data_IF_442174695921
#
_entry.id   IF_442174695921
#
_cell.length_a   1.000
_cell.length_b   1.000
_cell.length_c   1.000
_cell.angle_alpha   90.00
_cell.angle_beta   90.00
_cell.angle_gamma   90.00
#
_symmetry.space_group_name_H-M   'P 1'
#
loop_
_entity.id
_entity.type
_entity.pdbx_description
1 polymer ?
#
# COMPACT_ATOMS: atom_id res chain seq x y z
N UNK A 1 -4.18 21.13 -2.89
CA UNK A 1 -2.96 20.70 -3.63
C UNK A 1 -1.72 20.75 -3.48
N UNK A 2 -0.70 19.84 -3.10
CA UNK A 2 0.62 20.55 -3.00
C UNK A 2 1.05 19.53 -3.86
N UNK A 3 2.15 20.59 -4.51
CA UNK A 3 3.00 19.94 -5.93
C UNK A 3 4.88 20.44 -5.43
N UNK A 4 5.68 19.12 -5.44
CA UNK A 4 6.73 19.53 -5.48
C UNK A 4 7.44 19.69 -7.12
N UNK A 5 7.96 20.78 -7.87
CA UNK A 5 8.08 21.53 -9.02
C UNK A 5 9.48 21.70 -9.03
N UNK A 6 9.51 21.29 -10.34
CA UNK A 6 11.25 21.42 -10.76
C UNK A 6 10.72 22.14 -12.03
N UNK A 7 11.84 23.02 -12.20
CA UNK A 7 12.10 24.07 -13.77
C UNK A 7 12.94 23.21 -14.20
N UNK A 8 13.72 22.75 -15.84
CA UNK A 8 13.85 23.09 -16.42
C UNK A 8 14.04 23.65 -17.39
N UNK A 9 14.93 24.55 -17.94
CA UNK A 9 14.45 24.95 -19.74
C UNK A 9 13.31 26.19 -19.56
N UNK A 10 12.46 26.31 -18.94
CA UNK A 10 11.47 27.05 -18.61
C UNK A 10 10.47 26.02 -18.86
N UNK A 11 10.70 24.96 -18.86
CA UNK A 11 9.27 23.89 -18.73
C UNK A 11 9.20 23.51 -16.86
N UNK A 12 8.35 24.03 -16.20
CA UNK A 12 7.93 23.27 -15.18
C UNK A 12 7.05 21.95 -15.02
N UNK A 13 7.83 21.01 -14.13
CA UNK A 13 7.36 19.43 -14.19
C UNK A 13 7.11 19.27 -12.88
N UNK A 14 5.75 18.84 -12.32
CA UNK A 14 5.62 18.25 -10.83
C UNK A 14 5.97 16.83 -11.02
N UNK A 15 7.02 16.54 -10.01
CA UNK A 15 7.87 15.65 -9.62
C UNK A 15 6.68 14.21 -8.81
N UNK A 16 6.69 15.14 -7.46
CA UNK A 16 5.55 14.21 -6.15
C UNK A 16 4.51 15.36 -6.04
N UNK A 17 3.02 14.96 -5.91
CA UNK A 17 1.62 15.17 -5.39
C UNK A 17 1.61 14.99 -4.05
N UNK A 18 1.11 16.09 -3.77
CA UNK A 18 0.15 15.24 -2.54
C UNK A 18 -1.65 16.11 -2.25
N UNK A 19 -2.26 15.52 -2.55
CA UNK A 19 -3.49 15.30 -2.99
C UNK A 19 -4.46 15.13 -1.55
N UNK A 20 -5.30 15.79 -1.10
CA UNK A 20 -5.97 15.92 0.21
C UNK A 20 -6.82 16.87 0.86
N UNK A 21 -7.37 16.55 1.59
CA UNK A 21 -9.08 17.76 2.15
C UNK A 21 -8.15 19.45 2.05
N UNK A 22 -9.38 19.99 1.84
CA UNK A 22 -8.75 21.45 1.91
C UNK A 22 -9.38 21.86 3.58
N UNK A 23 -10.17 21.02 4.55
CA UNK A 23 -10.47 21.13 5.44
C UNK A 23 -10.60 19.77 6.20
N UNK A 24 -9.62 19.40 7.29
CA UNK A 24 -9.30 18.75 8.31
C UNK A 24 -10.53 17.71 8.37
N UNK A 25 -11.94 18.61 9.03
CA UNK A 25 -12.70 17.88 9.01
C UNK A 25 -13.51 16.72 7.99
N UNK A 26 -13.06 16.98 6.61
CA UNK A 26 -13.46 15.96 5.42
C UNK A 26 -12.49 15.01 5.77
N UNK A 27 -11.44 14.57 6.38
CA UNK A 27 -10.17 13.80 5.98
C UNK A 27 -11.25 12.73 6.19
N UNK A 28 -10.60 11.55 5.22
CA UNK A 28 -10.63 9.97 5.59
C UNK A 28 -9.39 9.48 6.63
N UNK A 29 -9.86 9.00 7.26
CA UNK A 29 -8.45 8.15 7.94
C UNK A 29 -7.51 7.21 7.13
N UNK A 30 -7.29 7.72 5.77
CA UNK A 30 -6.73 6.97 4.90
C UNK A 30 -5.69 7.82 4.34
N UNK A 31 -4.42 7.08 3.59
CA UNK A 31 -3.25 7.71 3.38
C UNK A 31 -3.00 6.89 2.11
N UNK A 32 -3.14 6.93 1.02
CA UNK A 32 -2.42 6.28 -0.36
C UNK A 32 -1.50 6.40 -0.92
N UNK A 33 -0.54 5.87 -1.01
CA UNK A 33 0.70 6.06 -1.26
C UNK A 33 1.25 5.18 -2.98
N UNK A 34 1.47 5.96 -4.28
CA UNK A 34 1.37 5.79 -5.61
C UNK A 34 3.08 6.15 -5.81
N UNK A 35 3.97 5.06 -4.59
CA UNK A 35 5.30 5.15 -5.30
C UNK A 35 6.20 5.20 -6.76
N UNK A 36 5.37 4.13 -7.31
CA UNK A 36 5.50 3.66 -9.03
C UNK A 36 4.70 3.62 -10.28
N UNK A 37 3.39 4.64 -9.76
CA UNK A 37 2.48 4.69 -10.94
C UNK A 37 2.69 6.09 -11.72
N UNK A 38 4.04 6.79 -11.76
CA UNK A 38 4.63 8.29 -12.38
C UNK A 38 4.91 7.18 -13.76
N UNK A 39 4.95 8.68 -14.70
CA UNK A 39 5.10 8.46 -15.83
C UNK A 39 6.19 9.28 -16.82
N UNK A 40 6.72 10.39 -15.83
CA UNK A 40 7.98 11.36 -16.05
C UNK A 40 8.74 10.58 -16.42
N UNK A 41 9.53 10.74 -17.62
CA UNK A 41 10.82 11.13 -17.86
C UNK A 41 11.48 12.10 -18.52
N UNK A 42 12.03 12.53 -17.35
CA UNK A 42 12.74 14.58 -17.94
C UNK A 42 14.11 13.87 -17.99
N UNK A 43 14.66 14.50 -18.89
CA UNK A 43 16.33 14.16 -19.28
C UNK A 43 16.95 15.25 -18.68
N UNK A 44 16.50 16.07 -17.58
CA UNK A 44 17.31 16.33 -16.55
C UNK A 44 17.58 15.52 -15.78
N UNK A 45 16.95 14.47 -15.25
CA UNK A 45 17.25 13.04 -14.48
C UNK A 45 17.66 11.77 -15.08
N UNK A 46 18.68 11.62 -14.87
CA UNK A 46 19.28 10.48 -15.57
C UNK A 46 18.36 8.84 -15.14
N UNK A 47 18.39 7.59 -16.20
CA UNK A 47 17.61 6.97 -15.95
C UNK A 47 18.64 6.11 -14.71
N UNK A 48 18.07 5.85 -14.03
CA UNK A 48 18.54 4.40 -13.04
C UNK A 48 18.99 3.34 -14.21
N UNK A 49 19.73 1.95 -13.72
CA UNK A 49 19.97 1.05 -14.52
C UNK A 49 19.61 -0.51 -13.32
N UNK A 50 19.44 -1.45 -14.18
CA UNK A 50 19.27 -2.96 -13.46
C UNK A 50 20.57 -3.04 -12.47
N UNK A 51 21.67 -3.21 -13.07
CA UNK A 51 23.41 -3.77 -13.15
C UNK A 51 23.99 -2.26 -12.38
N UNK A 52 23.35 -1.85 -11.71
CA UNK A 52 24.48 -0.98 -11.16
C UNK A 52 25.25 -1.22 -10.08
N UNK A 53 27.04 -1.08 -10.59
CA UNK A 53 27.85 -1.72 -9.51
C UNK A 53 27.80 -1.17 -7.96
N UNK A 54 27.34 0.11 -7.70
CA UNK A 54 27.30 0.79 -6.87
C UNK A 54 26.20 0.92 -6.03
N UNK A 55 24.74 1.20 -7.04
CA UNK A 55 23.32 1.43 -6.13
C UNK A 55 22.74 0.13 -6.27
N UNK A 56 22.88 -0.72 -7.15
CA UNK A 56 22.57 -2.27 -7.42
C UNK A 56 23.09 -3.50 -7.07
N UNK A 57 24.34 -3.44 -5.94
CA UNK A 57 25.19 -4.45 -5.70
C UNK A 57 24.54 -6.29 -5.55
N UNK A 58 23.22 -6.03 -4.89
CA UNK A 58 22.47 -7.40 -4.58
C UNK A 58 21.54 -7.98 -5.40
N UNK A 59 21.56 -8.16 -6.87
CA UNK A 59 20.09 -8.76 -7.41
C UNK A 59 19.63 -8.06 -7.95
N UNK A 60 20.09 -6.68 -8.46
CA UNK A 60 20.04 -6.00 -9.77
C UNK A 60 18.85 -5.11 -8.90
N UNK A 61 18.37 -3.76 -9.46
CA UNK A 61 17.70 -2.86 -9.26
C UNK A 61 16.00 -2.72 -10.04
N UNK A 62 14.98 -2.66 -10.00
CA UNK A 62 13.79 -2.78 -10.74
C UNK A 62 13.70 -1.50 -11.22
N UNK A 63 13.46 -1.46 -12.91
CA UNK A 63 13.19 0.19 -13.66
C UNK A 63 12.05 0.60 -14.31
N UNK A 64 11.23 -0.89 -14.30
CA UNK A 64 9.83 -0.71 -14.58
C UNK A 64 8.61 -0.48 -13.75
N UNK A 65 7.94 0.55 -14.30
CA UNK A 65 6.60 1.16 -13.45
C UNK A 65 5.69 0.35 -12.90
N UNK A 66 4.64 0.59 -12.32
CA UNK A 66 3.82 -0.52 -11.89
C UNK A 66 2.55 0.26 -12.18
N UNK A 67 2.25 -0.14 -13.34
CA UNK A 67 1.47 -0.02 -14.65
C UNK A 67 -0.21 -0.08 -14.00
N UNK A 68 -0.74 1.36 -14.15
CA UNK A 68 -2.39 1.17 -13.62
C UNK A 68 -2.28 1.81 -12.45
N UNK A 69 -1.46 1.92 -11.58
CA UNK A 69 -0.89 2.06 -9.60
C UNK A 69 -1.72 3.40 -9.61
N UNK A 70 -1.43 4.11 -10.68
CA UNK A 70 -1.95 6.00 -10.53
C UNK A 70 -3.39 5.79 -10.73
N UNK A 71 -4.27 5.76 -11.40
CA UNK A 71 -5.28 5.75 -12.14
C UNK A 71 -6.37 4.96 -11.07
N UNK A 72 -5.62 3.78 -10.31
CA UNK A 72 -6.68 2.65 -9.33
C UNK A 72 -6.43 3.47 -8.13
N UNK A 73 -5.92 4.22 -7.77
CA UNK A 73 -5.14 5.10 -6.89
C UNK A 73 -6.61 6.20 -6.54
N UNK A 74 -6.32 7.09 -7.64
CA UNK A 74 -7.26 8.15 -7.93
C UNK A 74 -8.41 7.65 -8.01
N UNK A 75 -8.76 6.68 -8.97
CA UNK A 75 -10.57 5.80 -8.87
C UNK A 75 -10.47 5.62 -7.31
N UNK A 76 -10.32 4.92 -6.12
CA UNK A 76 -9.58 4.52 -5.15
C UNK A 76 -10.44 6.19 -4.21
N UNK A 77 -9.30 7.04 -4.41
CA UNK A 77 -10.08 8.40 -3.75
C UNK A 77 -10.72 9.36 -4.12
N UNK A 78 -11.24 9.18 -5.21
CA UNK A 78 -12.49 9.38 -5.93
C UNK A 78 -14.13 8.52 -5.32
N UNK A 79 -13.59 7.09 -5.17
CA UNK A 79 -14.92 6.21 -4.61
C UNK A 79 -14.54 6.59 -2.77
N UNK A 80 -14.01 7.00 -2.54
CA UNK A 80 -14.39 7.61 -0.94
C UNK A 80 -14.84 8.83 -0.86
N UNK A 81 -14.53 10.01 -1.95
CA UNK A 81 -15.22 10.71 -1.78
C UNK A 81 -16.70 10.92 -2.32
N UNK A 82 -17.19 9.74 -3.28
CA UNK A 82 -18.37 9.99 -3.65
C UNK A 82 -19.78 9.16 -2.75
N UNK A 83 -18.91 8.04 -1.98
CA UNK A 83 -20.11 7.15 -1.09
C UNK A 83 -19.71 7.60 0.46
N UNK A 84 -18.50 8.20 0.93
CA UNK A 84 -18.52 9.16 1.86
C UNK A 84 -18.78 10.72 2.53
N UNK A 85 -18.33 10.87 1.63
CA UNK A 85 -18.57 12.31 1.77
C UNK A 85 -17.01 13.12 2.51
N UNK A 86 -15.87 11.71 2.49
CA UNK A 86 -14.67 12.09 2.71
C UNK A 86 -13.43 12.26 1.89
N UNK A 87 -12.07 12.73 2.58
CA UNK A 87 -10.99 12.84 1.59
C UNK A 87 -9.96 12.11 1.80
N UNK A 88 -9.73 11.18 1.05
CA UNK A 88 -8.04 10.63 1.39
C UNK A 88 -6.88 11.72 0.95
N UNK A 89 -6.15 11.37 2.08
CA UNK A 89 -4.57 11.79 1.54
C UNK A 89 -3.82 10.90 0.57
N UNK A 90 -3.25 11.53 -0.77
CA UNK A 90 -3.25 10.76 -2.05
C UNK A 90 -1.84 11.11 -2.32
N UNK A 91 -0.83 10.52 -2.41
CA UNK A 91 0.36 10.64 -2.37
C UNK A 91 0.82 9.85 -3.56
N UNK A 92 1.36 10.97 -4.96
CA UNK A 92 2.07 10.19 -5.82
C UNK A 92 3.07 10.87 -6.49
N UNK A 93 3.92 9.65 -6.85
CA UNK A 93 5.33 10.15 -7.35
C UNK A 93 4.99 9.97 -8.90
N UNK A 94 5.25 11.30 -9.36
CA UNK A 94 4.79 11.52 -10.87
C UNK A 94 6.12 10.60 -12.04
N UNK A 95 7.27 10.62 -11.33
CA UNK A 95 8.06 10.37 -11.93
C UNK A 95 8.21 8.95 -12.05
N UNK A 96 8.54 8.40 -13.40
CA UNK A 96 8.77 6.68 -14.09
C UNK A 96 10.09 6.21 -12.97
N UNK A 97 9.62 5.00 -12.29
CA UNK A 97 10.70 4.23 -11.99
C UNK A 97 12.04 3.83 -12.52
N UNK A 98 12.36 4.54 -13.65
CA UNK A 98 13.41 4.16 -13.86
C UNK A 98 14.58 5.62 -13.76
N UNK A 99 13.45 6.56 -13.27
CA UNK A 99 13.89 8.11 -12.69
C UNK A 99 14.19 8.01 -11.77
N UNK A 100 13.03 7.61 -10.84
CA UNK A 100 13.60 7.46 -9.33
C UNK A 100 12.27 5.69 -8.92
N UNK A 101 12.82 5.33 -7.52
CA UNK A 101 12.44 4.44 -6.98
C UNK A 101 11.95 4.77 -5.44
N UNK A 102 10.96 5.26 -5.30
CA UNK A 102 10.24 5.87 -4.26
C UNK A 102 10.35 4.66 -2.63
N UNK A 103 10.25 3.47 -3.08
CA UNK A 103 10.40 2.83 -2.15
C UNK A 103 11.70 1.60 -1.98
N UNK A 104 12.73 2.53 -2.15
CA UNK A 104 14.06 2.30 -1.95
C UNK A 104 14.62 3.11 -1.14
N UNK A 105 15.58 2.38 -0.20
CA UNK A 105 16.66 3.43 0.49
C UNK A 105 17.35 4.89 -0.81
N UNK A 106 17.20 5.78 -0.48
CA UNK A 106 17.69 6.98 -1.24
C UNK A 106 18.48 6.95 -2.46
N UNK A 107 19.57 6.14 -1.94
CA UNK A 107 20.85 5.42 -2.59
C UNK A 107 20.20 5.58 -3.85
N UNK A 108 19.58 3.92 -3.71
CA UNK A 108 19.40 2.96 -4.30
C UNK A 108 17.81 3.70 -5.58
N UNK A 109 17.01 4.74 -4.89
CA UNK A 109 15.93 5.22 -5.42
C UNK A 109 16.64 6.13 -6.55
N UNK A 110 17.68 6.83 -6.12
CA UNK A 110 18.34 8.49 -6.29
C UNK A 110 19.57 8.65 -7.67
N UNK A 111 20.23 7.06 -7.79
CA UNK A 111 21.41 6.84 -8.00
C UNK A 111 22.85 8.24 -8.16
N UNK A 112 22.08 8.96 -6.92
CA UNK A 112 22.76 10.08 -5.97
C UNK A 112 22.29 11.50 -7.31
N UNK A 113 21.47 11.52 -8.13
CA UNK A 113 21.03 12.28 -9.12
C UNK A 113 20.15 13.48 -7.57
N UNK A 114 20.78 14.65 -7.73
CA UNK A 114 20.01 15.90 -6.31
C UNK A 114 19.20 16.42 -6.51
N UNK A 115 18.11 16.21 -7.82
CA UNK A 115 16.72 16.48 -7.99
C UNK A 115 15.80 15.62 -7.60
N UNK A 116 16.02 14.21 -8.38
CA UNK A 116 15.63 12.95 -7.90
C UNK A 116 15.55 12.51 -6.20
N UNK A 117 16.91 13.00 -5.44
CA UNK A 117 16.83 12.71 -4.25
C UNK A 117 15.81 13.88 -3.30
N UNK A 118 15.75 14.89 -3.72
CA UNK A 118 14.70 15.90 -3.41
C UNK A 118 13.09 15.55 -3.83
N UNK A 119 12.58 14.95 -4.70
CA UNK A 119 11.89 14.24 -4.96
C UNK A 119 11.88 13.47 -4.12
N UNK A 120 12.30 12.14 -3.68
CA UNK A 120 12.20 11.48 -3.00
C UNK A 120 12.44 11.57 -1.34
N UNK A 121 12.73 12.70 -1.00
CA UNK A 121 13.02 12.98 0.22
C UNK A 121 11.25 13.81 0.24
N UNK A 122 10.84 14.33 -0.82
CA UNK A 122 9.10 15.47 -0.48
C UNK A 122 8.41 14.40 -0.91
N UNK A 123 8.27 13.27 -1.48
CA UNK A 123 7.61 11.75 -1.48
C UNK A 123 7.01 11.41 -0.13
N UNK A 124 8.16 10.83 0.57
CA UNK A 124 8.32 10.62 2.13
C UNK A 124 7.79 11.37 2.95
N UNK A 125 8.25 13.04 3.06
CA UNK A 125 7.81 14.06 3.71
C UNK A 125 5.94 14.47 3.46
N UNK A 126 5.56 14.16 2.41
CA UNK A 126 4.07 14.35 2.22
C UNK A 126 3.63 12.99 2.95
N UNK A 127 3.92 11.79 2.94
CA UNK A 127 3.45 11.03 4.13
C UNK A 127 3.60 11.06 5.18
N UNK A 128 4.47 11.44 5.51
CA UNK A 128 4.19 12.08 6.95
C UNK A 128 3.63 13.05 7.00
N UNK A 129 3.62 14.45 6.37
CA UNK A 129 2.29 15.44 6.54
C UNK A 129 1.51 14.87 6.73
N UNK A 130 1.03 13.63 5.76
CA UNK A 130 -0.65 13.38 5.66
C UNK A 130 -0.96 12.44 7.36
N UNK A 131 0.51 11.59 7.40
CA UNK A 131 0.00 10.94 8.72
C UNK A 131 -0.01 11.77 10.01
N UNK A 132 0.66 12.51 10.31
CA UNK A 132 0.32 13.82 10.88
C UNK A 132 -0.70 14.50 11.19
N UNK A 133 -1.77 14.85 9.94
CA UNK A 133 -2.76 15.65 9.54
C UNK A 133 -4.07 14.48 10.34
N UNK A 134 -3.68 13.25 10.05
CA UNK A 134 -4.95 11.88 10.08
C UNK A 134 -4.14 11.79 11.61
N UNK A 135 -3.12 11.75 12.66
CA UNK A 135 -2.97 11.94 13.95
C UNK A 135 -4.33 12.81 14.69
N UNK A 136 -4.18 13.99 14.19
CA UNK A 136 -4.36 15.60 14.91
C UNK A 136 -6.04 15.40 14.79
N UNK A 137 -6.64 14.80 13.32
CA UNK A 137 -8.28 14.68 13.76
C UNK A 137 -8.47 13.10 14.09
N UNK A 138 -7.82 12.56 13.90
CA UNK A 138 -8.45 10.78 14.11
C UNK A 138 -7.85 10.63 16.02
N UNK A 139 -6.59 10.69 16.26
CA UNK A 139 -6.07 10.60 17.54
C UNK A 139 -5.05 9.35 16.96
N UNK A 140 -4.52 9.14 18.36
CA UNK A 140 -3.27 7.84 18.63
C UNK A 140 -4.09 6.61 18.89
N UNK A 141 -3.73 5.67 19.17
CA UNK A 141 -3.82 4.16 19.93
C UNK A 141 -2.79 3.58 20.11
N UNK A 142 -2.79 3.28 21.75
CA UNK A 142 -1.88 2.10 21.98
C UNK A 142 -2.09 1.04 21.89
N UNK A 143 -1.12 0.46 21.77
CA UNK A 143 -1.48 -1.07 21.75
C UNK A 143 -0.97 -1.66 22.90
N UNK A 144 -0.87 -3.08 23.17
CA UNK A 144 -0.47 -3.60 24.31
C UNK A 144 0.71 -3.68 24.69
N UNK A 145 1.89 -3.56 23.61
CA UNK A 145 3.12 -3.40 23.81
C UNK A 145 3.51 -1.88 24.13
N UNK A 146 2.65 -1.22 24.21
CA UNK A 146 2.87 0.42 24.81
C UNK A 146 3.58 0.72 23.69
N UNK A 147 3.51 0.38 22.30
CA UNK A 147 3.46 1.38 21.03
C UNK A 147 2.74 1.92 20.05
N UNK A 148 2.58 3.31 20.40
CA UNK A 148 1.43 4.04 19.67
C UNK A 148 1.66 4.58 18.21
N UNK A 149 0.88 4.13 17.35
CA UNK A 149 0.53 4.56 16.08
C UNK A 149 -0.93 5.45 16.14
N UNK A 150 -0.65 5.85 14.83
CA UNK A 150 -2.06 6.75 14.32
C UNK A 150 -3.51 5.97 14.30
N UNK A 151 -4.22 6.61 14.60
CA UNK A 151 -5.83 6.05 14.24
C UNK A 151 -6.11 6.51 12.64
N UNK A 152 -5.41 5.38 11.87
CA UNK A 152 -5.66 5.39 10.09
C UNK A 152 -5.05 4.15 9.59
N UNK A 153 -5.11 4.33 8.37
CA UNK A 153 -4.72 3.40 7.14
C UNK A 153 -3.85 4.35 6.62
N UNK A 154 -2.25 3.26 6.06
CA UNK A 154 -1.54 3.53 4.61
C UNK A 154 -1.53 2.88 3.95
N UNK A 155 -2.38 2.93 2.70
CA UNK A 155 -2.09 2.19 1.74
C UNK A 155 -0.90 2.34 0.49
N UNK A 156 0.32 1.41 0.63
CA UNK A 156 1.29 1.14 -0.14
C UNK A 156 0.78 0.38 -1.94
N UNK A 157 0.35 2.01 -2.83
CA UNK A 157 -0.13 0.69 -3.96
C UNK A 157 1.44 0.25 -5.25
N UNK A 158 1.13 -0.90 -5.21
CA UNK A 158 1.88 -1.67 -6.30
C UNK A 158 1.20 -2.00 -7.34
N UNK A 159 2.29 -2.69 -8.14
CA UNK A 159 1.85 -3.35 -9.45
C UNK A 159 2.36 -4.66 -9.18
N UNK A 160 1.83 -6.08 -9.13
CA UNK A 160 2.77 -6.89 -9.24
C UNK A 160 2.11 -8.04 -10.79
N UNK A 161 3.40 -8.67 -11.29
CA UNK A 161 3.30 -9.03 -12.74
C UNK A 161 2.48 -10.32 -12.66
N UNK A 162 2.78 -11.05 -11.43
CA UNK A 162 2.04 -12.49 -10.94
C UNK A 162 2.17 -13.89 -11.92
N UNK A 163 3.52 -13.43 -12.49
CA UNK A 163 3.93 -14.61 -13.53
C UNK A 163 4.46 -15.74 -12.71
N UNK A 164 4.93 -15.39 -11.58
CA UNK A 164 5.59 -16.91 -10.57
C UNK A 164 4.21 -17.88 -10.43
N UNK A 165 3.40 -17.12 -10.70
CA UNK A 165 1.93 -18.02 -10.09
C UNK A 165 0.95 -18.83 -11.64
N UNK A 166 0.80 -17.32 -12.34
CA UNK A 166 -0.05 -17.78 -13.47
C UNK A 166 1.25 -17.28 -14.67
N UNK A 167 1.41 -17.73 -15.82
CA UNK A 167 2.03 -17.84 -16.46
C UNK A 167 1.68 -15.94 -17.14
N UNK A 168 0.43 -16.08 -17.56
CA UNK A 168 -0.13 -14.79 -18.21
C UNK A 168 -0.65 -14.00 -17.07
N UNK A 169 -0.18 -13.74 -15.98
CA UNK A 169 0.31 -12.72 -15.20
C UNK A 169 -1.35 -13.02 -13.77
N UNK A 170 -1.37 -12.82 -12.91
CA UNK A 170 -2.49 -13.21 -11.55
C UNK A 170 -3.67 -11.71 -11.89
N UNK A 171 -4.43 -13.04 -12.01
CA UNK A 171 -6.32 -12.06 -12.15
C UNK A 171 -6.63 -11.20 -10.87
N UNK A 172 -6.15 -11.40 -9.52
CA UNK A 172 -6.26 -10.86 -8.59
C UNK A 172 -6.07 -9.16 -8.13
N UNK A 173 -6.83 -8.83 -7.59
CA UNK A 173 -6.78 -7.90 -7.04
C UNK A 173 -5.56 -8.61 -5.27
N UNK A 174 -4.48 -8.04 -5.14
CA UNK A 174 -4.32 -8.95 -3.86
C UNK A 174 -3.41 -7.98 -2.73
N UNK A 175 -4.59 -8.18 -1.45
CA UNK A 175 -3.62 -7.31 0.08
C UNK A 175 -2.59 -8.22 0.11
N UNK A 176 -1.18 -7.27 -0.09
CA UNK A 176 0.26 -7.40 0.68
C UNK A 176 0.10 -6.94 1.94
N UNK A 177 0.75 -8.10 2.85
CA UNK A 177 0.98 -7.70 4.07
C UNK A 177 2.32 -7.43 4.67
N UNK A 178 3.70 -7.65 3.01
CA UNK A 178 4.91 -7.18 3.59
C UNK A 178 5.45 -8.81 4.15
N UNK A 179 4.70 -10.04 4.13
CA UNK A 179 4.92 -10.68 4.83
C UNK A 179 5.94 -12.04 3.58
N UNK A 180 6.94 -12.29 4.12
CA UNK A 180 7.55 -13.56 3.59
C UNK A 180 6.84 -14.47 3.22
N UNK A 181 7.38 -14.90 1.65
CA UNK A 181 6.64 -16.95 1.81
C UNK A 181 6.87 -17.74 3.06
N UNK A 182 7.65 -17.71 3.41
CA UNK A 182 8.65 -18.52 4.91
C UNK A 182 7.27 -18.45 6.08
N UNK A 183 7.18 -17.19 6.46
CA UNK A 183 6.16 -16.31 7.16
C UNK A 183 4.48 -16.62 6.90
N UNK A 184 4.35 -17.04 5.74
CA UNK A 184 2.70 -17.30 5.61
C UNK A 184 2.87 -18.48 4.67
N UNK A 185 3.54 -19.33 4.74
CA UNK A 185 3.19 -20.75 4.85
C UNK A 185 3.63 -21.58 5.85
N UNK A 186 4.02 -20.77 7.48
CA UNK A 186 3.68 -20.83 8.74
C UNK A 186 2.41 -20.93 9.10
N UNK A 187 2.10 -22.18 10.48
CA UNK A 187 0.66 -21.73 10.61
C UNK A 187 0.61 -21.12 12.01
N UNK A 188 1.79 -20.45 12.39
CA UNK A 188 2.00 -19.40 13.50
C UNK A 188 2.78 -18.38 13.23
N UNK A 189 2.14 -16.99 12.41
CA UNK A 189 2.69 -15.82 12.13
C UNK A 189 3.05 -15.03 13.19
N UNK A 190 3.22 -15.12 14.54
CA UNK A 190 3.05 -14.36 15.52
C UNK A 190 4.50 -14.45 16.14
N UNK A 191 5.71 -14.60 15.28
CA UNK A 191 7.25 -14.56 16.10
C UNK A 191 7.01 -12.67 15.62
N UNK A 192 8.64 -12.30 16.48
CA UNK A 192 8.51 -11.61 16.46
C UNK A 192 9.14 -10.73 15.45
N UNK A 193 9.72 -11.65 14.33
CA UNK A 193 10.69 -11.50 13.42
C UNK A 193 9.48 -11.42 11.97
N UNK A 194 8.10 -11.55 12.30
CA UNK A 194 7.60 -11.28 11.19
C UNK A 194 7.10 -9.41 11.30
N UNK A 195 8.52 -8.96 10.20
CA UNK A 195 8.55 -7.62 10.30
C UNK A 195 7.31 -7.53 8.88
N UNK A 196 6.62 -6.98 8.98
CA UNK A 196 5.52 -6.57 7.67
C UNK A 196 4.71 -5.17 8.10
N UNK A 197 3.94 -5.08 7.33
CA UNK A 197 3.05 -3.95 7.29
C UNK A 197 1.92 -3.76 8.67
N UNK A 198 1.68 -4.72 9.12
CA UNK A 198 0.73 -4.70 10.52
C UNK A 198 2.12 -5.07 11.64
N UNK A 199 3.38 -4.20 11.88
CA UNK A 199 4.08 -3.74 12.83
C UNK A 199 3.22 -3.44 14.38
N UNK A 200 2.54 -2.49 13.44
CA UNK A 200 1.87 -1.85 15.12
C UNK A 200 0.34 -2.94 14.93
N UNK A 201 0.01 -3.06 13.67
CA UNK A 201 -1.24 -3.93 14.03
C UNK A 201 -1.36 -5.32 14.77
N UNK A 202 -0.01 -6.06 14.71
CA UNK A 202 0.29 -7.43 15.58
C UNK A 202 -0.25 -7.12 16.71
N UNK A 203 -0.37 -6.04 17.67
CA UNK A 203 -0.37 -5.88 19.11
C UNK A 203 -1.56 -5.33 19.77
N UNK A 204 -2.63 -4.71 18.69
CA UNK A 204 -3.92 -4.32 18.55
C UNK A 204 -4.69 -5.11 19.49
N UNK A 205 -4.98 -4.63 20.53
CA UNK A 205 -5.68 -4.91 21.60
C UNK A 205 -7.06 -5.94 21.28
N UNK A 206 -7.30 -6.91 21.56
CA UNK A 206 -8.79 -7.96 21.31
C UNK A 206 -8.14 -8.69 19.77
N UNK A 207 -7.36 -7.99 18.75
CA UNK A 207 -6.65 -8.65 17.87
C UNK A 207 -5.37 -9.41 17.55
N UNK A 208 -5.35 -11.27 17.21
CA UNK A 208 -3.90 -11.04 16.68
C UNK A 208 -4.13 -11.30 15.39
N UNK A 209 -2.67 -11.14 15.29
CA UNK A 209 -1.62 -11.37 13.60
C UNK A 209 -2.68 -12.05 13.15
N UNK A 210 -2.90 -13.08 13.27
CA UNK A 210 -3.64 -14.31 12.44
C UNK A 210 -4.88 -13.50 12.32
N UNK A 211 -5.56 -12.88 13.08
CA UNK A 211 -7.21 -12.45 12.82
C UNK A 211 -6.96 -11.54 11.92
N UNK A 212 -6.10 -10.86 11.69
CA UNK A 212 -5.78 -9.58 10.64
C UNK A 212 -5.19 -9.88 9.44
N UNK A 213 -4.51 -10.91 9.22
CA UNK A 213 -4.03 -11.63 8.33
C UNK A 213 -4.88 -12.64 7.39
N UNK A 214 -5.52 -13.79 7.89
CA UNK A 214 -5.93 -14.92 7.17
C UNK A 214 -7.67 -15.03 7.94
N UNK A 215 -7.52 -14.38 9.20
CA UNK A 215 -8.91 -14.23 10.04
C UNK A 215 -10.23 -13.72 9.51
N UNK A 216 -11.19 -13.86 10.19
CA UNK A 216 -12.33 -13.16 9.96
C UNK A 216 -12.61 -11.14 9.54
N UNK A 217 -11.54 -10.75 10.57
CA UNK A 217 -11.15 -9.33 10.12
C UNK A 217 -9.97 -9.12 9.54
N UNK A 218 -9.74 -9.89 8.84
CA UNK A 218 -8.46 -9.78 7.54
C UNK A 218 -9.00 -9.02 6.68
N UNK A 219 -8.36 -8.04 5.90
CA UNK A 219 -8.59 -7.08 5.00
C UNK A 219 -9.37 -7.92 3.85
N UNK A 220 -8.40 -8.97 3.58
CA UNK A 220 -8.65 -9.80 2.49
C UNK A 220 -10.41 -10.49 2.65
N UNK A 221 -10.84 -10.86 4.14
CA UNK A 221 -12.36 -10.94 4.12
C UNK A 221 -12.99 -9.66 4.01
N UNK A 222 -13.38 -8.71 4.71
CA UNK A 222 -13.77 -8.32 5.08
C UNK A 222 -13.76 -7.28 3.45
N UNK A 223 -12.91 -7.30 2.83
CA UNK A 223 -13.43 -7.27 0.98
C UNK A 223 -14.21 -8.10 0.61
N UNK A 224 -13.98 -9.53 0.49
CA UNK A 224 -14.78 -10.64 0.25
C UNK A 224 -16.39 -10.77 0.79
N UNK A 225 -16.83 -10.24 2.04
CA UNK A 225 -17.88 -9.65 2.67
C UNK A 225 -18.83 -8.87 2.11
N UNK A 226 -17.64 -7.89 1.43
CA UNK A 226 -18.47 -6.57 0.23
C UNK A 226 -18.97 -6.94 -1.14
N UNK A 227 -18.25 -8.14 -1.29
CA UNK A 227 -18.59 -8.44 -2.70
C UNK A 227 -19.52 -9.41 -3.46
N UNK A 228 -20.55 -8.56 -3.92
CA UNK A 228 -21.76 -9.54 -4.59
C UNK A 228 -21.44 -10.71 -5.25
N UNK A 229 -22.11 -11.88 -4.25
CA UNK A 229 -22.01 -13.25 -5.03
C UNK A 229 -22.01 -13.58 -6.36
N UNK A 230 -22.34 -12.95 -7.09
CA UNK A 230 -21.92 -12.81 -8.37
C UNK A 230 -20.49 -12.95 -9.07
N UNK A 231 -19.76 -12.68 -8.10
CA UNK A 231 -18.43 -12.04 -8.25
C UNK A 231 -17.44 -13.14 -7.39
N UNK A 232 -18.11 -14.53 -6.65
CA UNK A 232 -17.39 -15.10 -6.38
C UNK A 232 -17.53 -16.71 -7.36
N UNK A 233 -17.89 -16.45 -8.35
CA UNK A 233 -18.21 -17.99 -8.76
C UNK A 233 -16.86 -18.52 -9.58
N UNK A 234 -16.14 -17.17 -9.83
CA UNK A 234 -14.83 -18.31 -10.21
C UNK A 234 -14.01 -18.93 -8.88
N UNK A 235 -13.71 -20.01 -8.83
CA UNK A 235 -12.50 -21.32 -8.38
C UNK A 235 -11.70 -20.34 -7.44
N UNK A 236 -11.27 -18.89 -8.02
CA UNK A 236 -9.88 -18.30 -7.67
C UNK A 236 -10.27 -16.95 -6.68
N UNK A 237 -11.34 -16.61 -6.53
CA UNK A 237 -11.75 -15.40 -5.45
C UNK A 237 -11.49 -16.24 -4.18
N UNK A 238 -10.72 -15.60 -3.13
CA UNK A 238 -10.50 -16.40 -1.61
C UNK A 238 -9.71 -17.12 -1.00
N UNK A 239 -8.43 -17.28 -2.17
CA UNK A 239 -7.52 -18.27 -1.26
C UNK A 239 -6.37 -17.69 -0.86
N UNK A 240 -7.78 -17.60 0.38
CA UNK A 240 -6.52 -16.60 1.34
C UNK A 240 -5.52 -18.50 2.08
N UNK A 241 -5.22 -18.32 2.80
CA UNK A 241 -3.67 -19.67 3.32
C UNK A 241 -5.12 -20.04 4.85
N UNK A 242 -5.41 -21.38 5.05
CA UNK A 242 -6.42 -21.63 5.57
C UNK A 242 -5.58 -21.25 7.35
N UNK A 243 -6.20 -20.78 8.24
CA UNK A 243 -5.71 -20.87 9.36
C UNK A 243 -5.99 -21.90 10.15
N UNK A 244 -5.28 -21.85 11.26
CA UNK A 244 -5.15 -23.08 12.05
C UNK A 244 -6.46 -22.79 13.41
N UNK A 245 -6.90 -21.13 13.55
CA UNK A 245 -7.99 -21.20 14.99
C UNK A 245 -9.07 -20.59 13.75
N UNK A 246 -9.03 -20.00 12.82
CA UNK A 246 -10.10 -19.58 11.65
C UNK A 246 -10.27 -21.13 10.55
N UNK A 247 -11.34 -21.31 9.83
CA UNK A 247 -11.92 -21.52 8.96
C UNK A 247 -11.53 -21.18 7.58
N UNK A 248 -10.93 -21.77 6.62
CA UNK A 248 -10.34 -21.21 5.38
C UNK A 248 -11.31 -19.99 5.00
N UNK A 249 -11.29 -18.63 4.11
CA UNK A 249 -12.05 -17.99 3.57
C UNK A 249 -12.90 -18.30 3.00
N UNK A 250 -12.73 -19.53 2.19
CA UNK A 250 -13.70 -20.20 1.58
C UNK A 250 -14.77 -20.62 2.15
N UNK A 251 -14.47 -21.44 3.42
CA UNK A 251 -15.41 -22.62 4.28
C UNK A 251 -16.36 -21.42 4.48
N UNK A 252 -15.88 -20.16 4.83
CA UNK A 252 -17.02 -19.19 5.72
C UNK A 252 -17.86 -18.81 4.31
N UNK A 253 -17.20 -18.38 3.68
CA UNK A 253 -17.60 -17.32 2.11
C UNK A 253 -19.04 -18.01 1.84
N UNK A 254 -18.69 -19.91 1.81
CA UNK A 254 -20.04 -20.46 1.43
C UNK A 254 -20.87 -20.95 2.57
N UNK A 255 -20.54 -20.59 3.80
CA UNK A 255 -21.82 -20.83 5.05
C UNK A 255 -22.86 -19.76 5.47
N UNK A 256 -23.49 -19.68 4.85
CA UNK A 256 -24.33 -18.82 5.65
C UNK A 256 -25.04 -18.33 6.99
N UNK A 257 -24.27 -19.37 8.16
CA UNK A 257 -24.50 -18.99 9.29
C UNK A 257 -23.00 -18.34 9.97
N UNK A 258 -22.31 -18.25 9.32
CA UNK A 258 -20.82 -17.55 9.65
C UNK A 258 -21.39 -15.68 9.33
N UNK A 259 -21.97 -15.20 8.59
CA UNK A 259 -22.40 -14.63 8.11
C UNK A 259 -23.48 -13.33 9.29
N UNK A 260 -24.02 -14.16 10.28
CA UNK A 260 -24.85 -13.93 11.46
C UNK A 260 -24.12 -13.29 12.64
N UNK A 261 -22.83 -13.74 12.87
CA UNK A 261 -22.20 -13.58 14.03
C UNK A 261 -21.23 -12.32 14.35
N UNK A 262 -21.34 -10.85 14.02
CA UNK A 262 -20.70 -10.14 14.58
C UNK A 262 -21.28 -8.87 14.40
N UNK A 263 -22.60 -8.53 15.05
CA UNK A 263 -22.88 -7.43 15.11
C UNK A 263 -22.71 -7.46 17.08
N UNK A 264 -21.61 -6.74 17.91
CA UNK A 264 -20.80 -7.08 18.94
C UNK A 264 -19.94 -6.13 19.06
#
# INVERSE_FOLDING_TARGET
MNSFEYTDGGVTDSLVKLLGPSDPALAAALVIAVPHGGSLKPDYIGDRTENDPTYCPSGGCRILADSYTKPIAETLANKFIQNYCKVPYLIINELHRSKMDANREIGEAAFGNAIAESAWTKFHEYINEAQSSIQTEFGTVTNTASIEGVRGLVFDVHGYSGTDWHNDGSDFIQWGYCLGKDSLDKNDITSSKTRGSFTHARHMPGESLECLVRGPKSLGQRFNDQLPLSLASSETCGRGLPSLDYPDPKAVASDPTYCADNDG
#
